data_IF_581442261277
#
_entry.id   IF_581442261277
#
_cell.length_a   1.000
_cell.length_b   1.000
_cell.length_c   1.000
_cell.angle_alpha   90.00
_cell.angle_beta   90.00
_cell.angle_gamma   90.00
#
_symmetry.space_group_name_H-M   'P 1'
#
loop_
_entity.id
_entity.type
_entity.pdbx_description
1 polymer ?
#
# COMPACT_ATOMS: atom_id res chain seq x y z
N UNK A 1 21.15 2.75 3.00
CA UNK A 1 19.71 3.41 3.18
C UNK A 1 18.98 2.21 4.25
N UNK A 2 18.51 3.01 5.25
CA UNK A 2 18.00 2.29 6.18
C UNK A 2 16.59 2.22 5.82
N UNK A 3 15.59 0.91 5.30
CA UNK A 3 14.08 0.69 5.44
C UNK A 3 13.51 0.68 6.47
N UNK A 4 12.55 0.79 7.15
CA UNK A 4 12.08 0.39 8.08
C UNK A 4 10.51 -0.22 8.18
N UNK A 5 10.10 -1.06 8.56
CA UNK A 5 9.11 -1.90 8.38
C UNK A 5 8.19 -1.39 9.63
N UNK A 6 7.31 -0.63 9.45
CA UNK A 6 6.17 -0.41 10.70
C UNK A 6 5.72 -1.69 11.47
N UNK A 7 5.78 -1.73 12.60
CA UNK A 7 4.82 -2.90 13.18
C UNK A 7 4.14 -2.43 13.94
N UNK A 8 3.06 -1.83 12.86
CA UNK A 8 1.76 -1.35 14.25
C UNK A 8 0.27 -2.39 14.63
N UNK A 9 0.57 -3.34 14.63
CA UNK A 9 -0.17 -4.47 15.56
C UNK A 9 0.38 -5.60 14.78
N UNK A 10 -0.56 -6.92 15.29
CA UNK A 10 -0.49 -8.48 14.50
C UNK A 10 -0.47 -7.92 13.06
N UNK A 11 0.53 -8.86 12.66
CA UNK A 11 0.92 -9.11 10.91
C UNK A 11 1.69 -10.23 10.86
N UNK A 12 1.87 -10.45 9.76
CA UNK A 12 2.70 -11.23 8.79
C UNK A 12 3.85 -10.32 8.45
N UNK A 13 4.40 -9.58 9.03
CA UNK A 13 5.84 -8.48 9.44
C UNK A 13 6.92 -9.55 8.49
N UNK A 14 6.83 -10.53 9.01
CA UNK A 14 8.26 -11.39 8.53
C UNK A 14 8.18 -11.74 6.61
N UNK A 15 7.39 -11.90 6.18
CA UNK A 15 7.15 -12.39 4.84
C UNK A 15 7.18 -10.46 4.22
N UNK A 16 6.90 -9.62 4.60
CA UNK A 16 7.19 -8.40 4.07
C UNK A 16 8.76 -8.14 4.14
N UNK A 17 9.45 -8.47 5.58
CA UNK A 17 10.78 -8.16 5.13
C UNK A 17 11.76 -9.10 4.25
N UNK A 18 10.83 -10.34 4.04
CA UNK A 18 11.75 -11.13 3.16
C UNK A 18 11.58 -10.83 1.93
N UNK A 19 10.29 -10.02 1.37
CA UNK A 19 10.33 -9.75 0.04
C UNK A 19 11.27 -8.34 -0.37
N UNK A 20 11.33 -7.51 0.84
CA UNK A 20 11.84 -6.05 1.27
C UNK A 20 13.69 -6.63 0.44
N UNK A 21 14.10 -7.21 1.75
CA UNK A 21 15.72 -7.96 1.20
C UNK A 21 15.69 -8.71 -0.01
N UNK A 22 14.93 -9.52 -0.54
CA UNK A 22 15.12 -9.85 -1.92
C UNK A 22 15.14 -8.41 -2.78
N UNK A 23 14.03 -7.66 -2.96
CA UNK A 23 13.99 -6.43 -3.92
C UNK A 23 15.63 -6.24 -3.80
N UNK A 24 15.98 -5.40 -2.74
CA UNK A 24 16.96 -5.09 -2.22
C UNK A 24 18.43 -5.57 -2.71
N UNK A 25 18.69 -6.78 -2.53
CA UNK A 25 19.94 -7.93 -2.89
C UNK A 25 19.53 -7.44 -4.67
N UNK A 26 18.57 -7.92 -5.20
CA UNK A 26 18.31 -7.76 -6.78
C UNK A 26 18.72 -6.48 -7.19
N UNK A 27 18.65 -5.22 -6.48
CA UNK A 27 19.01 -4.00 -6.77
C UNK A 27 20.34 -3.67 -6.81
N UNK A 28 21.17 -4.33 -5.95
CA UNK A 28 22.74 -3.80 -5.73
C UNK A 28 23.77 -3.57 -7.11
N UNK A 29 23.28 -2.40 -7.74
CA UNK A 29 24.84 -1.80 -8.35
C UNK A 29 25.51 -1.42 -6.92
N UNK A 30 26.69 -1.77 -6.57
CA UNK A 30 27.48 -2.04 -5.92
C UNK A 30 27.79 -1.23 -4.97
N UNK A 31 27.25 0.05 -4.71
CA UNK A 31 27.64 1.05 -3.63
C UNK A 31 26.80 1.14 -2.11
N UNK A 32 25.77 0.68 -1.99
CA UNK A 32 25.03 1.11 -0.71
C UNK A 32 24.44 0.13 -0.04
N UNK A 33 25.25 -0.35 1.15
CA UNK A 33 24.20 -1.29 1.99
C UNK A 33 22.93 -0.73 2.59
N UNK A 34 21.95 -1.46 2.32
CA UNK A 34 20.76 -1.78 2.54
C UNK A 34 20.80 -2.03 4.03
N UNK A 35 19.84 -1.13 4.81
CA UNK A 35 19.59 -2.35 5.97
C UNK A 35 18.04 -2.31 6.36
N UNK A 36 17.55 -3.15 6.76
CA UNK A 36 15.65 -3.92 7.39
C UNK A 36 15.46 -3.65 8.47
N UNK A 37 15.22 -2.85 8.79
CA UNK A 37 14.59 -3.32 10.28
C UNK A 37 13.32 -2.93 10.96
N UNK A 38 12.80 -4.04 11.34
CA UNK A 38 10.83 -4.15 12.13
C UNK A 38 11.08 -2.66 13.04
N UNK A 39 10.17 -2.06 13.42
CA UNK A 39 10.20 -1.05 14.67
C UNK A 39 8.47 -0.56 14.71
N UNK A 40 8.44 -0.54 16.01
CA UNK A 40 6.77 0.33 16.54
C UNK A 40 7.33 1.61 17.50
N UNK A 41 8.48 2.04 17.33
CA UNK A 41 9.40 3.23 17.71
C UNK A 41 8.97 4.45 16.90
N UNK A 42 8.45 5.43 17.28
CA UNK A 42 8.37 6.64 16.57
C UNK A 42 9.60 6.94 16.11
N UNK A 43 10.56 7.54 17.01
CA UNK A 43 12.23 8.09 16.44
C UNK A 43 12.47 7.06 15.44
N UNK A 44 12.15 6.10 15.49
CA UNK A 44 13.21 4.92 14.37
C UNK A 44 12.21 4.90 13.22
N UNK A 45 11.19 5.20 13.45
CA UNK A 45 10.17 5.38 12.04
C UNK A 45 10.31 6.54 11.31
N UNK A 46 10.53 7.86 12.44
CA UNK A 46 11.19 9.19 11.95
C UNK A 46 12.68 8.80 10.86
N UNK A 47 13.44 8.60 11.56
CA UNK A 47 14.81 8.00 11.08
C UNK A 47 14.98 7.14 9.84
N UNK A 48 13.96 6.59 9.48
CA UNK A 48 14.25 6.01 8.11
C UNK A 48 14.56 6.44 7.05
N UNK A 49 14.76 6.21 6.23
CA UNK A 49 15.31 6.42 4.71
C UNK A 49 14.26 6.38 3.90
N UNK A 50 13.41 5.09 4.02
CA UNK A 50 12.28 4.78 3.22
C UNK A 50 11.34 3.92 4.42
N UNK A 51 10.14 4.03 4.58
CA UNK A 51 9.11 3.86 5.57
C UNK A 51 8.21 2.77 4.73
N UNK A 52 7.98 1.59 5.26
CA UNK A 52 6.91 0.76 4.58
C UNK A 52 5.98 0.16 6.17
N UNK A 53 4.81 0.68 5.55
CA UNK A 53 3.70 0.07 6.73
C UNK A 53 2.76 -0.68 5.90
N UNK A 54 2.81 -2.25 6.35
CA UNK A 54 1.91 -2.96 6.41
C UNK A 54 1.06 -3.42 7.45
N UNK A 55 -0.09 -3.87 6.87
CA UNK A 55 -1.18 -3.90 7.56
C UNK A 55 -1.93 -5.15 7.38
N UNK A 56 -2.49 -5.96 8.88
CA UNK A 56 -3.26 -7.20 8.65
C UNK A 56 -3.65 -6.71 9.86
N UNK A 57 -5.23 -7.34 9.78
CA UNK A 57 -5.98 -7.12 11.05
C UNK A 57 -7.16 -5.43 10.59
N UNK A 58 -7.51 -5.27 11.40
CA UNK A 58 -9.13 -4.46 11.65
C UNK A 58 -8.30 -2.98 11.16
N UNK A 59 -9.02 -2.00 10.86
CA UNK A 59 -8.78 -0.22 10.65
C UNK A 59 -9.08 0.14 12.15
N UNK A 60 -9.88 -0.50 12.70
CA UNK A 60 -9.96 0.02 14.43
C UNK A 60 -8.66 -0.73 15.42
N UNK A 61 -8.21 -1.43 15.21
CA UNK A 61 -6.74 -2.13 15.97
C UNK A 61 -5.74 -0.40 15.46
N UNK A 62 -5.67 -0.97 14.10
CA UNK A 62 -4.35 -0.10 13.61
C UNK A 62 -4.99 1.41 14.31
N UNK A 63 -5.61 1.89 14.24
CA UNK A 63 -6.22 3.29 14.17
C UNK A 63 -5.72 3.96 16.03
N UNK A 64 -5.84 2.60 16.67
CA UNK A 64 -5.67 2.28 18.12
C UNK A 64 -4.01 2.75 18.25
N UNK A 65 -3.60 1.66 17.79
CA UNK A 65 -2.04 1.87 17.69
C UNK A 65 -1.24 2.93 16.97
N UNK A 66 -1.39 3.95 15.84
CA UNK A 66 -1.30 5.20 15.48
C UNK A 66 -1.70 6.51 16.65
N UNK A 67 -2.60 6.24 17.12
CA UNK A 67 -2.83 7.12 18.85
C UNK A 67 -1.63 7.37 19.60
N UNK A 68 -0.65 6.38 19.42
CA UNK A 68 0.81 6.24 20.61
C UNK A 68 1.66 7.00 20.12
N UNK A 69 1.71 7.84 18.78
CA UNK A 69 3.13 8.59 18.24
C UNK A 69 3.54 7.61 17.04
N UNK A 70 2.91 6.84 16.80
CA UNK A 70 3.28 6.37 15.43
C UNK A 70 2.27 7.17 14.16
N UNK A 71 1.22 7.38 14.11
CA UNK A 71 0.70 8.38 13.35
C UNK A 71 1.38 9.70 13.05
N UNK A 72 1.71 10.26 13.82
CA UNK A 72 2.45 11.52 13.89
C UNK A 72 3.84 11.44 13.29
N UNK A 73 4.66 10.40 13.81
CA UNK A 73 5.80 9.51 13.32
C UNK A 73 5.57 9.69 11.69
N UNK A 74 5.08 8.97 10.95
CA UNK A 74 3.71 8.44 9.85
C UNK A 74 4.18 10.08 9.34
N UNK A 75 3.51 10.53 9.67
CA UNK A 75 3.06 11.61 8.42
C UNK A 75 4.12 12.36 9.16
N UNK A 76 5.10 12.58 9.97
CA UNK A 76 6.21 13.74 9.94
C UNK A 76 7.53 13.23 9.19
N UNK A 77 7.54 11.45 8.46
CA UNK A 77 8.20 11.00 7.22
C UNK A 77 8.10 11.49 6.45
N UNK A 78 6.25 11.51 5.95
CA UNK A 78 5.59 11.55 4.73
C UNK A 78 5.83 13.00 4.52
N UNK A 79 5.94 13.90 5.75
CA UNK A 79 6.24 15.29 5.23
C UNK A 79 7.30 15.88 4.91
N UNK A 80 8.55 14.83 5.04
CA UNK A 80 9.83 15.43 4.97
C UNK A 80 10.06 14.98 3.34
N UNK A 81 9.79 14.50 2.53
CA UNK A 81 9.41 14.38 1.39
C UNK A 81 10.22 12.36 1.03
N UNK A 82 10.41 11.53 2.60
CA UNK A 82 10.64 10.49 2.21
C UNK A 82 9.78 9.77 1.96
N UNK A 83 10.16 8.56 1.75
CA UNK A 83 9.20 7.22 0.65
C UNK A 83 8.62 6.63 1.62
N UNK A 84 7.22 6.28 1.13
CA UNK A 84 6.50 5.77 2.10
C UNK A 84 5.96 4.70 0.67
N UNK A 85 5.82 3.67 1.47
CA UNK A 85 4.91 2.46 0.96
C UNK A 85 3.99 2.03 2.06
N UNK A 86 2.80 2.01 1.48
CA UNK A 86 1.18 1.26 2.37
C UNK A 86 0.95 0.40 1.61
N UNK A 87 1.15 -0.81 2.49
CA UNK A 87 0.43 -2.30 1.69
C UNK A 87 -1.09 -2.21 2.93
N UNK A 88 -2.37 -2.58 2.08
CA UNK A 88 -3.51 -3.22 2.48
C UNK A 88 -4.00 -2.11 3.38
N UNK A 89 -4.17 -2.59 5.17
CA UNK A 89 -4.51 -1.16 5.81
C UNK A 89 -3.30 -0.21 5.73
N UNK A 90 -2.46 -0.39 5.61
CA UNK A 90 -1.25 0.54 5.32
C UNK A 90 -1.48 1.66 4.69
N UNK A 91 -2.23 1.68 3.36
CA UNK A 91 -2.80 2.30 2.22
C UNK A 91 -4.25 3.06 3.01
N UNK A 92 -4.90 2.08 3.64
CA UNK A 92 -6.68 2.40 3.87
C UNK A 92 -6.04 3.49 5.18
N UNK A 93 -5.11 3.55 6.12
CA UNK A 93 -5.06 4.21 6.97
C UNK A 93 -4.58 5.93 6.90
N UNK A 94 -3.67 5.99 5.65
CA UNK A 94 -3.33 7.24 4.83
C UNK A 94 -4.83 8.47 4.70
N UNK A 95 -6.54 7.95 4.70
CA UNK A 95 -7.23 8.40 4.46
C UNK A 95 -7.84 8.90 5.52
N UNK A 96 -8.89 9.53 5.13
CA UNK A 96 -10.02 10.35 6.70
C UNK A 96 -11.03 9.20 7.56
N UNK A 97 -11.63 8.43 7.04
CA UNK A 97 -12.44 7.27 7.83
C UNK A 97 -12.16 5.63 7.13
N UNK A 98 -13.00 4.81 8.00
CA UNK A 98 -13.63 3.89 7.06
C UNK A 98 -14.64 3.46 7.62
N UNK A 99 -15.62 3.02 7.30
CA UNK A 99 -17.25 2.01 7.34
C UNK A 99 -16.53 0.64 8.64
N UNK A 100 -15.11 0.38 8.19
CA UNK A 100 -15.01 -0.79 9.16
C UNK A 100 -14.75 -0.07 10.89
N UNK A 101 -14.87 1.27 10.88
CA UNK A 101 -14.61 1.05 12.20
C UNK A 101 -14.69 2.60 12.66
N UNK A 102 -16.12 2.93 12.64
CA UNK A 102 -17.37 4.02 12.91
C UNK A 102 -16.71 4.98 14.19
N UNK A 103 -16.92 6.25 13.84
CA UNK A 103 -15.87 7.29 14.52
C UNK A 103 -14.57 7.39 15.28
N UNK A 104 -13.90 5.88 14.48
CA UNK A 104 -12.19 5.95 14.23
C UNK A 104 -11.45 7.02 12.71
N UNK A 105 -10.67 7.82 13.15
CA UNK A 105 -10.25 8.52 11.95
C UNK A 105 -8.87 8.06 11.67
N UNK A 106 -8.62 8.20 10.38
CA UNK A 106 -7.43 7.90 9.97
C UNK A 106 -6.50 9.06 9.80
N UNK A 107 -5.04 8.81 9.00
CA UNK A 107 -4.20 9.88 9.13
C UNK A 107 -4.88 11.02 8.67
N UNK A 108 -5.81 11.29 7.86
CA UNK A 108 -6.03 12.25 6.78
C UNK A 108 -4.98 12.70 5.89
N UNK A 109 -4.18 12.08 5.23
CA UNK A 109 -2.88 12.42 4.97
C UNK A 109 -3.32 12.42 3.22
N UNK A 110 -4.66 11.63 2.96
CA UNK A 110 -4.79 11.67 1.09
C UNK A 110 -6.64 11.83 1.74
N UNK A 111 -6.88 12.82 0.60
CA UNK A 111 -8.66 13.20 1.04
C UNK A 111 -9.13 11.67 0.57
N UNK A 112 -10.25 11.49 1.34
CA UNK A 112 -11.21 10.58 0.62
C UNK A 112 -11.26 9.35 1.78
N UNK A 113 -12.16 8.15 1.41
CA UNK A 113 -12.61 7.68 2.79
C UNK A 113 -12.61 6.14 2.50
N UNK A 114 -12.22 5.16 3.13
CA UNK A 114 -12.18 3.85 3.24
C UNK A 114 -13.44 3.08 3.13
N UNK A 115 -14.30 2.21 2.24
CA UNK A 115 -15.70 1.80 2.23
C UNK A 115 -16.01 0.25 1.97
N UNK A 116 -16.68 0.40 2.59
CA UNK A 116 -16.65 -1.61 2.56
C UNK A 116 -16.33 -1.85 0.83
N UNK A 117 -16.55 -2.85 0.34
CA UNK A 117 -16.41 -3.42 -1.28
C UNK A 117 -17.66 -3.67 -1.55
N UNK A 118 -18.59 -3.41 -2.41
CA UNK A 118 -19.17 -4.06 -2.77
C UNK A 118 -18.80 -4.59 -4.17
N UNK A 119 -19.39 -6.20 -4.20
CA UNK A 119 -18.80 -7.28 -5.29
C UNK A 119 -19.54 -7.00 -6.16
N UNK A 120 -19.39 -7.21 -7.00
CA UNK A 120 -20.62 -7.55 -8.61
C UNK A 120 -21.33 -8.83 -8.24
N UNK A 121 -21.61 -9.52 -9.58
CA UNK A 121 -22.34 -10.52 -10.29
C UNK A 121 -20.83 -11.86 -10.55
N UNK A 122 -20.94 -13.05 -10.08
CA UNK A 122 -20.47 -13.57 -10.73
C UNK A 122 -20.90 -14.52 -11.74
N UNK A 123 -20.70 -13.94 -13.13
CA UNK A 123 -21.20 -13.89 -14.62
C UNK A 123 -21.74 -15.60 -14.25
N UNK A 124 -20.99 -16.73 -13.92
CA UNK A 124 -20.67 -17.66 -14.61
C UNK A 124 -22.12 -18.58 -13.74
N UNK A 125 -21.85 -18.26 -12.10
CA UNK A 125 -22.81 -18.72 -11.13
C UNK A 125 -23.97 -18.04 -10.93
N UNK A 126 -24.14 -16.70 -11.03
CA UNK A 126 -24.97 -16.28 -10.81
C UNK A 126 -25.26 -15.73 -9.56
N UNK A 127 -23.99 -15.47 -8.76
CA UNK A 127 -24.18 -14.67 -7.58
C UNK A 127 -23.12 -14.22 -7.66
N UNK A 128 -23.96 -13.46 -5.77
CA UNK A 128 -22.29 -12.23 -5.71
C UNK A 128 -21.71 -12.91 -5.47
N UNK A 129 -19.85 -12.18 -5.60
CA UNK A 129 -18.76 -12.71 -5.45
C UNK A 129 -18.38 -12.70 -3.83
N UNK A 130 -18.03 -13.61 -3.51
CA UNK A 130 -17.34 -13.82 -1.78
C UNK A 130 -16.74 -12.59 -1.48
N UNK A 131 -17.08 -12.43 -0.25
CA UNK A 131 -16.46 -11.14 0.56
C UNK A 131 -15.63 -12.17 1.93
N UNK A 132 -14.37 -11.70 2.30
CA UNK A 132 -13.63 -10.96 1.64
C UNK A 132 -12.84 -11.32 0.40
N UNK A 133 -12.37 -10.45 -0.50
CA UNK A 133 -11.82 -10.33 -1.90
C UNK A 133 -10.79 -11.09 -1.43
N UNK A 134 -10.26 -12.51 -1.64
CA UNK A 134 -9.26 -13.22 -1.56
C UNK A 134 -9.43 -13.97 -2.74
N UNK A 135 -7.84 -13.82 -3.16
CA UNK A 135 -7.06 -14.20 -4.24
C UNK A 135 -6.15 -13.41 -5.05
N UNK A 136 -6.15 -14.16 -6.64
CA UNK A 136 -4.69 -13.59 -7.47
C UNK A 136 -6.16 -12.61 -8.02
N UNK A 137 -5.98 -11.48 -8.83
CA UNK A 137 -6.58 -10.66 -9.48
C UNK A 137 -6.09 -9.21 -10.71
N UNK A 138 -6.23 -9.13 -11.47
CA UNK A 138 -5.30 -8.53 -12.53
C UNK A 138 -5.71 -6.56 -12.16
N UNK A 139 -4.70 -6.29 -11.91
CA UNK A 139 -4.41 -4.71 -11.13
C UNK A 139 -3.92 -3.99 -12.70
N UNK A 140 -4.53 -3.12 -13.21
CA UNK A 140 -4.75 -2.41 -13.97
C UNK A 140 -4.75 -0.69 -13.91
N UNK A 141 -3.50 -0.30 -14.76
CA UNK A 141 -3.39 1.15 -14.52
C UNK A 141 -4.31 1.98 -14.51
N UNK A 142 -4.96 3.11 -14.22
CA UNK A 142 -5.58 4.47 -13.87
C UNK A 142 -5.51 4.74 -15.84
N UNK A 143 -6.13 5.08 -16.41
CA UNK A 143 -6.00 6.19 -17.59
C UNK A 143 -5.71 7.38 -17.22
N UNK A 144 -6.28 7.56 -15.84
CA UNK A 144 -6.01 9.69 -15.44
C UNK A 144 -4.26 9.25 -15.53
N UNK A 145 -3.51 8.31 -14.40
CA UNK A 145 -2.66 8.11 -13.91
C UNK A 145 -1.29 7.97 -15.19
N UNK A 146 -1.82 7.38 -16.72
CA UNK A 146 -1.12 7.79 -17.74
C UNK A 146 -1.17 8.75 -18.32
N UNK A 147 -2.11 9.63 -18.02
CA UNK A 147 -1.96 11.20 -18.99
C UNK A 147 -0.88 11.99 -18.44
N UNK A 148 -0.63 11.88 -16.80
CA UNK A 148 0.17 13.16 -16.01
C UNK A 148 1.06 12.76 -15.00
N UNK A 149 1.01 11.55 -15.32
CA UNK A 149 2.49 10.79 -14.28
C UNK A 149 3.68 10.73 -15.47
N UNK A 150 4.44 11.20 -15.03
CA UNK A 150 5.91 10.86 -16.12
C UNK A 150 6.03 8.85 -15.38
N UNK A 151 6.28 8.15 -16.95
CA UNK A 151 6.62 7.49 -17.13
C UNK A 151 7.65 6.69 -16.09
N UNK A 152 8.90 6.99 -16.02
CA UNK A 152 9.91 7.36 -15.11
C UNK A 152 9.78 7.42 -13.24
N UNK A 153 8.50 7.89 -12.85
CA UNK A 153 8.65 7.93 -11.86
C UNK A 153 7.61 7.11 -10.97
N UNK A 154 6.66 6.21 -11.77
CA UNK A 154 5.50 5.54 -11.52
C UNK A 154 5.45 4.09 -12.47
N UNK A 155 6.56 3.52 -12.86
CA UNK A 155 6.81 2.67 -14.05
C UNK A 155 6.27 0.85 -13.03
N UNK A 156 5.81 0.86 -11.37
CA UNK A 156 5.85 0.74 -10.79
C UNK A 156 4.60 -0.77 -11.05
N UNK A 157 3.66 -0.70 -12.04
CA UNK A 157 2.97 -1.10 -12.67
C UNK A 157 3.00 -0.90 -14.15
N UNK A 158 3.97 -1.71 -15.19
CA UNK A 158 3.88 -2.07 -16.28
C UNK A 158 2.73 -1.88 -16.77
N UNK A 159 2.89 -1.59 -17.86
CA UNK A 159 1.24 -1.21 -19.01
C UNK A 159 0.28 -2.24 -19.29
N UNK A 160 0.58 -3.42 -18.96
CA UNK A 160 -0.40 -4.83 -19.04
C UNK A 160 -1.07 -4.86 -17.46
N UNK A 161 -2.07 -5.50 -17.71
CA UNK A 161 -2.93 -5.81 -16.42
C UNK A 161 -1.91 -7.02 -15.65
N UNK A 162 -1.13 -6.89 -14.77
CA UNK A 162 -0.62 -7.38 -13.69
C UNK A 162 -1.25 -8.21 -12.47
N UNK A 163 -1.29 -9.45 -12.26
CA UNK A 163 -1.67 -10.17 -10.86
C UNK A 163 -1.40 -10.21 -9.64
N UNK A 164 -1.98 -9.54 -8.79
CA UNK A 164 -1.58 -9.91 -7.25
C UNK A 164 -2.11 -10.48 -6.38
N UNK A 165 -2.20 -10.71 -5.24
CA UNK A 165 -2.62 -11.46 -4.68
C UNK A 165 -3.91 -10.41 -3.56
N UNK A 166 -4.37 -10.42 -3.12
CA UNK A 166 -5.91 -9.32 -2.20
C UNK A 166 -6.04 -10.28 -1.28
N UNK A 167 -6.48 -9.81 -0.08
CA UNK A 167 -7.15 -10.00 1.10
C UNK A 167 -7.72 -9.19 1.58
N UNK A 168 -8.96 -8.72 1.63
CA UNK A 168 -9.31 -7.28 1.65
C UNK A 168 -11.17 -7.19 1.89
N UNK A 169 -11.99 -6.47 2.81
CA UNK A 169 -13.25 -6.78 2.24
C UNK A 169 -13.52 -4.91 2.01
N UNK A 170 -12.42 -4.14 2.51
CA UNK A 170 -12.82 -2.55 2.00
C UNK A 170 -11.87 -1.87 1.31
N UNK A 171 -12.20 -1.24 0.46
CA UNK A 171 -11.27 -0.73 -0.30
C UNK A 171 -11.61 0.93 -0.20
N UNK A 172 -10.06 1.58 -1.05
CA UNK A 172 -10.43 3.12 -0.83
C UNK A 172 -11.20 3.88 -1.71
N UNK A 173 -11.52 4.92 -1.44
CA UNK A 173 -12.31 5.90 -2.57
C UNK A 173 -12.34 7.47 -2.55
N UNK A 174 -10.71 7.45 -2.89
CA UNK A 174 -10.45 9.18 -2.90
C UNK A 174 -11.57 9.98 -3.40
N UNK A 175 -11.28 11.06 -2.62
CA UNK A 175 -12.19 12.20 -3.43
C UNK A 175 -11.43 13.16 -4.44
N UNK A 176 -10.76 12.84 -4.44
CA UNK A 176 -9.32 13.56 -5.68
C UNK A 176 -8.95 12.25 -6.62
N UNK A 177 -9.50 12.22 -8.02
CA UNK A 177 -9.25 10.77 -8.85
C UNK A 177 -7.59 11.01 -9.29
N UNK A 178 -6.94 12.30 -9.13
CA UNK A 178 -5.52 12.17 -9.29
C UNK A 178 -4.33 11.17 -8.49
N UNK A 179 -5.24 10.56 -7.26
CA UNK A 179 -4.58 9.86 -6.47
C UNK A 179 -4.59 8.28 -6.88
N UNK A 180 -5.79 8.00 -8.07
CA UNK A 180 -5.43 6.49 -8.93
C UNK A 180 -4.55 6.58 -9.22
N UNK A 181 -3.65 5.86 -8.80
CA UNK A 181 -2.48 4.62 -9.82
C UNK A 181 -3.24 3.66 -10.38
N UNK A 182 -3.94 2.93 -9.87
CA UNK A 182 -4.49 1.74 -10.52
C UNK A 182 -5.50 1.26 -10.25
N UNK A 183 -6.68 0.56 -10.64
CA UNK A 183 -7.75 -0.12 -9.99
C UNK A 183 -7.92 -1.83 -10.78
N UNK A 184 -8.51 -1.95 -9.88
CA UNK A 184 -8.93 -3.75 -10.30
C UNK A 184 -10.24 -4.01 -10.29
N UNK A 185 -10.77 -5.05 -11.15
CA UNK A 185 -12.38 -5.46 -11.16
C UNK A 185 -12.47 -6.48 -10.25
N UNK A 186 -13.53 -6.29 -9.70
CA UNK A 186 -14.14 -7.58 -8.61
C UNK A 186 -15.70 -7.72 -9.30
N UNK A 187 -16.26 -7.56 -10.24
CA UNK A 187 -17.55 -7.15 -10.50
C UNK A 187 -17.66 -6.08 -10.67
N UNK A 188 -17.50 -4.79 -9.85
CA UNK A 188 -17.26 -3.58 -9.58
C UNK A 188 -16.13 -3.49 -9.88
N UNK A 189 -15.13 -1.89 -10.31
CA UNK A 189 -14.12 -1.73 -10.07
C UNK A 189 -14.07 -0.97 -9.28
N UNK A 190 -12.51 -1.32 -8.36
CA UNK A 190 -12.21 -0.25 -6.86
C UNK A 190 -10.54 0.26 -7.75
N UNK A 191 -10.64 1.23 -6.42
CA UNK A 191 -9.14 0.97 -6.68
C UNK A 191 -8.10 0.56 -5.87
N UNK A 192 -7.15 0.14 -6.27
CA UNK A 192 -6.20 -0.77 -5.83
C UNK A 192 -4.43 -0.62 -5.80
N UNK A 193 -4.72 0.57 -6.41
CA UNK A 193 -3.04 1.57 -5.88
C UNK A 193 -3.08 3.10 -6.11
N UNK A 194 -2.72 3.67 -5.30
CA UNK A 194 -2.75 5.06 -5.05
C UNK A 194 -1.37 5.55 -4.88
N UNK A 195 -1.23 7.15 -5.13
CA UNK A 195 0.11 7.62 -5.37
C UNK A 195 0.19 8.88 -5.15
N UNK A 196 0.71 9.79 -4.76
CA UNK A 196 1.00 11.46 -4.31
C UNK A 196 2.58 11.51 -3.71
N UNK A 197 3.00 12.37 -4.60
CA UNK A 197 4.74 12.86 -4.26
C UNK A 197 5.46 11.37 -3.98
N UNK A 198 5.88 11.62 -2.99
CA UNK A 198 6.70 10.25 -2.66
C UNK A 198 5.65 9.15 -1.72
N UNK A 199 4.90 9.09 -1.94
CA UNK A 199 3.40 8.30 -0.69
C UNK A 199 3.09 7.07 -2.04
N UNK A 200 3.24 6.14 -1.91
CA UNK A 200 2.82 5.23 -2.76
C UNK A 200 1.66 4.03 -1.64
N UNK A 201 0.50 3.87 -1.80
CA UNK A 201 -0.85 3.52 -1.39
C UNK A 201 -0.74 1.91 -2.55
N UNK A 202 -0.82 0.47 -2.06
CA UNK A 202 -1.63 -0.69 -2.31
C UNK A 202 -2.20 -1.55 -1.53
N UNK A 203 -4.04 -2.23 -2.54
CA UNK A 203 -4.30 -2.22 -1.74
C UNK A 203 -4.32 -4.11 -1.77
N UNK A 204 -3.37 -4.27 -2.47
CA UNK A 204 -2.81 -5.54 -2.83
C UNK A 204 -1.68 -6.45 -2.08
N UNK A 205 -1.17 -7.23 -2.00
CA UNK A 205 -0.33 -7.79 -1.14
C UNK A 205 1.10 -8.14 -1.81
N UNK A 206 2.23 -7.35 -2.04
CA UNK A 206 3.07 -7.78 -3.14
C UNK A 206 4.10 -8.36 -2.15
N UNK A 207 4.14 -8.53 -0.47
CA UNK A 207 4.91 -9.76 -0.59
C UNK A 207 4.38 -11.50 -0.37
N UNK A 208 3.00 -11.19 -1.34
CA UNK A 208 2.85 -12.64 -1.38
C UNK A 208 2.62 -12.80 -3.22
N UNK A 209 2.84 -12.11 -3.59
CA UNK A 209 2.72 -11.72 -5.14
C UNK A 209 4.16 -12.11 -5.89
N UNK A 210 4.61 -13.31 -5.65
CA UNK A 210 5.78 -13.45 -6.25
C UNK A 210 6.69 -12.35 -7.02
N UNK A 211 7.20 -13.08 -8.51
CA UNK A 211 8.24 -11.77 -9.03
C UNK A 211 7.50 -10.44 -9.18
N UNK A 212 5.96 -10.45 -9.76
CA UNK A 212 5.10 -8.95 -10.00
C UNK A 212 5.38 -8.44 -8.43
N UNK A 213 5.48 -8.75 -7.39
CA UNK A 213 5.62 -8.07 -5.88
C UNK A 213 7.11 -7.79 -5.66
N UNK A 214 7.82 -8.69 -6.16
CA UNK A 214 9.38 -7.96 -6.44
C UNK A 214 9.72 -7.05 -6.82
N UNK A 215 9.23 -7.20 -8.35
CA UNK A 215 9.07 -6.17 -8.84
C UNK A 215 8.94 -4.65 -8.85
N UNK A 216 7.75 -4.73 -7.86
CA UNK A 216 7.16 -3.74 -7.45
C UNK A 216 8.06 -3.23 -6.33
N UNK A 217 8.28 -3.60 -5.41
CA UNK A 217 9.19 -3.45 -4.29
C UNK A 217 10.61 -2.62 -5.15
N UNK A 218 11.72 -3.27 -5.77
CA UNK A 218 12.52 -2.53 -7.03
C UNK A 218 12.49 -1.76 -7.15
N UNK A 219 11.02 -1.70 -7.88
CA UNK A 219 11.09 -0.21 -8.59
C UNK A 219 10.39 1.01 -7.58
N UNK A 220 9.91 0.59 -6.52
CA UNK A 220 9.51 1.49 -5.67
C UNK A 220 11.21 1.93 -4.99
N UNK A 221 11.96 1.18 -4.36
CA UNK A 221 13.24 1.59 -3.82
C UNK A 221 14.09 2.34 -5.22
N UNK A 222 14.18 1.64 -6.63
CA UNK A 222 14.94 2.61 -7.45
C UNK A 222 14.46 4.12 -7.45
N UNK A 223 13.45 4.33 -7.16
CA UNK A 223 13.03 5.97 -7.38
C UNK A 223 13.37 6.50 -6.12
N UNK A 224 13.69 5.85 -4.75
CA UNK A 224 14.07 6.46 -4.05
C UNK A 224 15.12 6.82 -3.02
N UNK A 225 15.81 6.32 -4.60
CA UNK A 225 17.01 6.93 -4.91
C UNK A 225 17.70 8.06 -5.45
#
# INVERSE_FOLDING_TARGET
>A
MRVVICQAGVGNVRSVVRAVECALSASQSARTSATVAISSRPEQLQAADALIVPGQGSFGAFAGAIKGGLGQAIAEHIAKGKPYLGICLGMQVLFEDSEEALGLRGLGILPGHVRRLRPGMDTEQGRPLPLPHIGWNAVTRAQAAQATMPLSKHNVLSGEPTHFYFAHTFAVVPTDEALVLATTDYGTSFVSAVVRDNVLGVQFHPEKSQDAGIFLLKTFFSQSI
#
